data_IF_067191131515
#
_entry.id   IF_067191131515
#
_cell.length_a   1.000
_cell.length_b   1.000
_cell.length_c   1.000
_cell.angle_alpha   90.00
_cell.angle_beta   90.00
_cell.angle_gamma   90.00
#
_symmetry.space_group_name_H-M   'P 1'
#
loop_
_entity.id
_entity.type
_entity.pdbx_description
1 polymer ?
#
# COMPACT_ATOMS: atom_id res chain seq x y z
N UNK A 1 -60.45 39.67 -18.49
CA UNK A 1 -58.97 39.58 -17.59
C UNK A 1 -59.02 38.61 -16.33
N UNK A 2 -60.59 38.03 -15.89
CA UNK A 2 -60.11 37.11 -15.00
C UNK A 2 -59.73 35.56 -15.05
N UNK A 3 -59.58 35.38 -16.51
CA UNK A 3 -59.13 33.73 -16.73
C UNK A 3 -57.60 33.67 -16.50
N UNK A 4 -56.97 35.23 -16.87
CA UNK A 4 -55.47 35.41 -16.89
C UNK A 4 -54.91 35.19 -15.56
N UNK A 5 -55.75 35.72 -14.57
CA UNK A 5 -55.89 35.55 -13.65
C UNK A 5 -55.25 33.86 -12.30
N UNK A 6 -56.56 33.60 -12.90
CA UNK A 6 -56.85 32.36 -12.12
C UNK A 6 -55.59 31.03 -12.88
N UNK A 7 -55.09 31.19 -14.20
CA UNK A 7 -54.25 30.93 -14.80
C UNK A 7 -52.75 30.76 -13.96
N UNK A 8 -52.51 32.32 -13.79
CA UNK A 8 -51.06 32.96 -12.83
C UNK A 8 -51.30 32.21 -11.33
N UNK A 9 -52.98 32.16 -11.01
CA UNK A 9 -52.55 31.30 -9.99
C UNK A 9 -52.25 29.95 -9.48
N UNK A 10 -52.94 29.81 -10.50
CA UNK A 10 -52.14 27.76 -10.29
C UNK A 10 -50.98 27.81 -10.64
N UNK A 11 -50.13 28.39 -11.77
CA UNK A 11 -49.10 28.42 -11.73
C UNK A 11 -48.12 28.83 -10.34
N UNK A 12 -48.97 29.69 -9.77
CA UNK A 12 -47.99 29.86 -8.23
C UNK A 12 -48.24 29.00 -7.44
N UNK A 13 -49.19 28.41 -7.73
CA UNK A 13 -49.62 26.99 -6.53
C UNK A 13 -48.54 25.95 -6.90
N UNK A 14 -48.60 25.36 -8.49
CA UNK A 14 -48.15 24.05 -8.62
C UNK A 14 -46.55 24.31 -8.21
N UNK A 15 -45.30 25.37 -7.86
CA UNK A 15 -44.08 25.78 -7.27
C UNK A 15 -44.20 25.84 -6.14
N UNK A 16 -45.46 25.82 -4.91
CA UNK A 16 -45.43 25.86 -3.82
C UNK A 16 -45.38 24.35 -3.51
N UNK A 17 -45.92 23.15 -4.17
CA UNK A 17 -46.01 21.56 -3.84
C UNK A 17 -44.88 21.14 -3.45
N UNK A 18 -44.28 20.36 -1.96
CA UNK A 18 -43.25 19.89 -1.53
C UNK A 18 -42.81 18.68 -2.35
N UNK A 19 -41.93 19.32 -3.27
CA UNK A 19 -41.17 17.99 -3.92
C UNK A 19 -40.67 17.05 -2.87
N UNK A 20 -41.36 15.83 -2.96
CA UNK A 20 -40.99 14.43 -2.54
C UNK A 20 -40.02 14.30 -2.98
N UNK A 21 -38.31 14.67 -2.44
CA UNK A 21 -37.14 13.97 -2.55
C UNK A 21 -37.21 12.72 -1.93
N UNK A 22 -37.38 11.55 -2.36
CA UNK A 22 -36.68 10.28 -2.30
C UNK A 22 -35.33 10.32 -1.47
N UNK A 23 -35.11 10.37 -0.01
CA UNK A 23 -33.47 9.87 0.05
C UNK A 23 -33.71 8.31 -0.53
N UNK A 24 -32.55 8.48 -1.62
CA UNK A 24 -32.16 6.88 -2.08
C UNK A 24 -31.67 5.88 -0.83
N UNK A 25 -32.72 5.21 -0.90
CA UNK A 25 -32.00 3.92 0.52
C UNK A 25 -31.29 2.66 -0.20
N UNK A 26 -30.12 2.76 0.25
CA UNK A 26 -29.08 2.01 -0.49
C UNK A 26 -29.31 0.23 0.73
N UNK A 27 -30.64 -0.23 0.00
CA UNK A 27 -30.89 -1.44 -0.01
C UNK A 27 -30.34 -2.49 0.07
N UNK A 28 -30.14 -3.54 0.08
CA UNK A 28 -29.47 -5.27 0.17
C UNK A 28 -30.16 -6.05 0.36
N UNK A 29 -30.13 -7.52 -0.22
CA UNK A 29 -30.67 -8.42 0.96
C UNK A 29 -30.60 -8.99 2.97
N UNK A 30 -29.21 -7.82 2.93
CA UNK A 30 -28.61 -8.32 3.83
C UNK A 30 -28.14 -7.08 4.93
N UNK A 31 -28.95 -5.99 4.89
CA UNK A 31 -28.99 -4.89 5.71
C UNK A 31 -29.28 -3.79 4.86
N UNK A 32 -29.84 -2.81 6.02
CA UNK A 32 -30.65 -1.73 5.69
C UNK A 32 -29.89 -0.25 6.63
N UNK A 33 -28.86 0.94 5.99
CA UNK A 33 -28.79 2.00 6.70
C UNK A 33 -29.97 3.07 6.51
N UNK A 34 -30.46 3.33 7.86
CA UNK A 34 -31.42 4.29 7.89
C UNK A 34 -30.69 5.90 8.36
N UNK A 35 -31.50 6.65 7.42
CA UNK A 35 -30.77 8.32 7.94
C UNK A 35 -29.89 8.40 8.06
N UNK A 36 -28.40 7.80 7.19
CA UNK A 36 -27.13 8.27 7.22
C UNK A 36 -26.88 9.61 7.61
N UNK A 37 -26.39 10.59 8.80
CA UNK A 37 -26.19 12.13 8.92
C UNK A 37 -24.61 11.47 8.68
N UNK A 38 -24.17 12.37 7.61
CA UNK A 38 -23.09 12.19 6.95
C UNK A 38 -22.31 14.05 7.14
N UNK A 39 -21.61 13.61 8.61
CA UNK A 39 -21.29 15.07 9.28
C UNK A 39 -19.27 15.11 9.05
N UNK A 40 -19.02 16.18 8.60
CA UNK A 40 -17.22 16.17 7.92
C UNK A 40 -16.89 15.82 9.34
N UNK A 41 -16.08 15.11 9.55
CA UNK A 41 -15.04 14.71 11.50
C UNK A 41 -13.85 14.42 11.10
N UNK A 42 -12.81 15.39 11.61
CA UNK A 42 -11.34 14.69 11.91
C UNK A 42 -10.48 15.38 11.16
N UNK A 43 -9.43 15.78 11.44
CA UNK A 43 -8.14 15.99 11.51
C UNK A 43 -7.42 14.70 12.35
N UNK A 44 -6.51 13.78 10.81
CA UNK A 44 -5.65 13.01 11.69
C UNK A 44 -4.22 12.74 10.78
N UNK A 45 -3.26 12.75 11.63
CA UNK A 45 -2.33 13.05 11.01
C UNK A 45 -1.25 12.15 11.49
N UNK A 46 -0.15 12.10 10.71
CA UNK A 46 1.32 10.68 10.66
C UNK A 46 2.16 11.53 9.70
N UNK A 47 3.58 11.31 10.01
CA UNK A 47 4.85 11.48 9.48
C UNK A 47 4.79 12.00 7.84
N UNK A 48 4.03 11.00 7.29
CA UNK A 48 3.87 11.13 5.68
C UNK A 48 2.81 11.58 5.13
N UNK A 49 1.69 11.40 5.85
CA UNK A 49 0.34 12.22 5.14
C UNK A 49 -0.64 12.60 6.03
N UNK A 50 -0.82 13.46 4.93
CA UNK A 50 -2.28 15.05 5.18
C UNK A 50 -3.41 14.16 4.86
N UNK A 51 -4.60 14.09 5.58
CA UNK A 51 -6.30 14.13 4.94
C UNK A 51 -6.99 14.91 5.28
N UNK A 52 -7.08 15.96 4.08
CA UNK A 52 -7.44 17.30 3.79
C UNK A 52 -8.89 17.46 4.16
N UNK A 53 -9.22 16.72 3.78
CA UNK A 53 -11.31 16.47 3.69
C UNK A 53 -11.12 15.10 3.01
N UNK A 54 -12.74 14.50 3.59
CA UNK A 54 -12.95 13.35 2.76
C UNK A 54 -14.75 13.80 2.39
N UNK A 55 -14.94 13.25 1.21
CA UNK A 55 -16.80 12.29 1.06
C UNK A 55 -17.00 11.30 0.62
N UNK A 56 -16.50 11.07 1.62
CA UNK A 56 -16.76 9.18 1.72
C UNK A 56 -17.12 8.45 2.94
N UNK A 57 -18.19 8.09 3.44
CA UNK A 57 -18.39 6.82 4.84
C UNK A 57 -16.78 6.23 5.00
N UNK A 58 -16.33 6.02 5.83
CA UNK A 58 -14.97 5.09 6.32
C UNK A 58 -15.76 3.87 6.69
N UNK A 59 -16.44 3.22 5.99
CA UNK A 59 -16.71 2.09 6.15
C UNK A 59 -15.60 1.41 6.01
N UNK A 60 -14.77 1.05 7.63
CA UNK A 60 -13.98 0.19 7.89
C UNK A 60 -14.74 -1.46 7.77
N UNK A 61 -14.85 -1.90 6.24
CA UNK A 61 -14.96 -3.54 6.27
C UNK A 61 -15.13 -4.18 4.90
N UNK A 62 -15.04 -4.92 4.44
CA UNK A 62 -15.45 -5.38 3.55
C UNK A 62 -16.88 -5.51 2.97
N UNK A 63 -17.45 -4.88 1.99
CA UNK A 63 -18.35 -5.35 1.15
C UNK A 63 -18.45 -5.88 -0.05
N UNK A 64 -19.09 -6.82 0.18
CA UNK A 64 -18.92 -8.25 -0.90
C UNK A 64 -20.53 -8.36 -1.33
N UNK A 65 -20.14 -8.38 -2.91
CA UNK A 65 -21.58 -8.67 -3.39
C UNK A 65 -21.33 -9.64 -4.70
N UNK A 66 -21.94 -10.48 -4.86
CA UNK A 66 -21.48 -11.86 -6.10
C UNK A 66 -20.61 -11.43 -7.35
N UNK A 67 -20.63 -9.98 -7.56
CA UNK A 67 -20.13 -9.71 -8.85
C UNK A 67 -19.11 -8.70 -8.48
N UNK A 68 -19.04 -7.96 -7.21
CA UNK A 68 -18.30 -6.68 -7.28
C UNK A 68 -17.50 -6.68 -5.67
N UNK A 69 -16.39 -6.43 -5.72
CA UNK A 69 -15.99 -6.44 -4.19
C UNK A 69 -15.17 -4.68 -4.40
N UNK A 70 -15.99 -3.97 -3.82
CA UNK A 70 -15.35 -2.80 -2.99
C UNK A 70 -14.50 -2.94 -1.94
N UNK A 71 -13.35 -2.47 -2.03
CA UNK A 71 -12.53 -2.11 -0.83
C UNK A 71 -12.14 -0.71 -0.73
N UNK A 72 -12.78 -0.22 0.26
CA UNK A 72 -12.37 1.36 0.54
C UNK A 72 -11.57 0.67 2.04
N UNK A 73 -10.77 2.41 2.12
CA UNK A 73 -9.77 2.24 3.56
C UNK A 73 -8.30 2.00 3.22
N UNK A 74 -7.22 2.41 4.02
CA UNK A 74 -5.95 2.39 4.01
C UNK A 74 -5.66 1.10 3.87
N UNK A 75 -6.32 0.23 4.00
CA UNK A 75 -5.84 -1.23 3.91
C UNK A 75 -5.73 -1.99 3.04
N UNK A 76 -6.55 -1.57 1.98
CA UNK A 76 -6.32 -2.19 0.65
C UNK A 76 -4.93 -1.74 -0.48
N UNK A 77 -4.39 -0.69 0.08
CA UNK A 77 -3.15 -0.62 -0.79
C UNK A 77 -2.09 -1.86 -0.51
N UNK A 78 -1.65 -2.16 -2.05
CA UNK A 78 -0.55 -3.68 -2.03
C UNK A 78 0.61 -2.82 -0.74
N UNK A 79 1.18 -3.92 0.26
CA UNK A 79 1.83 -4.43 0.73
C UNK A 79 2.91 -5.33 1.03
N UNK A 80 4.10 -5.33 1.16
CA UNK A 80 4.69 -6.00 1.22
C UNK A 80 5.98 -5.58 2.53
N UNK A 81 6.42 -6.46 3.35
CA UNK A 81 6.50 -6.15 4.14
C UNK A 81 8.75 -6.44 3.81
N UNK A 82 9.51 -5.46 4.46
CA UNK A 82 10.81 -4.96 4.26
C UNK A 82 11.65 -6.21 5.35
N UNK A 83 12.37 -7.10 4.57
CA UNK A 83 13.25 -7.90 4.92
C UNK A 83 14.15 -7.16 5.91
N UNK A 84 14.56 -8.39 7.19
CA UNK A 84 15.38 -7.72 8.10
C UNK A 84 16.82 -8.36 7.81
N UNK A 85 17.59 -7.59 7.58
CA UNK A 85 18.86 -8.44 6.96
C UNK A 85 19.90 -8.29 7.89
N UNK A 86 20.72 -9.33 8.03
CA UNK A 86 22.38 -9.26 8.58
C UNK A 86 23.27 -9.72 7.72
N UNK A 87 24.35 -9.23 7.55
CA UNK A 87 25.72 -9.54 6.91
C UNK A 87 26.75 -10.21 7.70
N UNK A 88 27.46 -11.45 7.78
CA UNK A 88 28.88 -12.07 8.39
C UNK A 88 29.60 -12.17 7.16
N UNK A 89 30.83 -11.58 7.89
CA UNK A 89 31.80 -11.22 7.30
C UNK A 89 33.06 -12.72 7.24
N UNK A 90 33.65 -13.41 5.97
CA UNK A 90 33.98 -14.35 5.65
C UNK A 90 35.24 -13.57 5.17
N UNK A 91 36.20 -15.30 4.69
CA UNK A 91 37.59 -14.87 3.94
C UNK A 91 37.33 -14.24 2.27
N UNK A 92 37.49 -13.40 1.82
CA UNK A 92 37.02 -12.30 0.33
C UNK A 92 35.49 -13.03 0.13
N UNK A 93 35.03 -12.75 1.16
CA UNK A 93 33.44 -13.02 1.30
C UNK A 93 32.31 -12.80 1.85
N UNK A 94 30.87 -12.23 1.92
CA UNK A 94 30.26 -12.06 3.11
C UNK A 94 29.06 -12.67 2.93
N UNK A 95 28.44 -12.99 3.87
CA UNK A 95 27.05 -14.23 3.61
C UNK A 95 26.02 -13.27 4.49
N UNK A 96 25.06 -12.64 3.40
CA UNK A 96 23.80 -12.29 3.56
C UNK A 96 22.43 -13.54 4.22
N UNK A 97 22.00 -13.25 5.33
CA UNK A 97 20.83 -13.58 5.52
C UNK A 97 19.51 -12.63 5.89
N UNK A 98 18.63 -13.15 5.90
CA UNK A 98 17.26 -12.03 5.99
C UNK A 98 16.00 -12.76 6.36
N UNK A 99 14.56 -12.00 6.68
CA UNK A 99 13.29 -12.89 7.00
C UNK A 99 13.47 -12.81 5.91
N UNK A 100 12.03 -13.47 5.75
CA UNK A 100 10.78 -13.45 4.62
C UNK A 100 10.16 -12.65 4.91
N UNK A 101 9.90 -12.04 3.06
CA UNK A 101 8.81 -10.88 3.15
C UNK A 101 7.44 -11.55 3.23
N UNK A 102 6.44 -10.86 3.79
CA UNK A 102 5.05 -10.86 4.00
C UNK A 102 4.64 -9.78 2.51
N UNK A 103 3.16 -10.37 2.48
CA UNK A 103 2.82 -9.67 0.94
C UNK A 103 0.75 -9.63 1.61
N UNK A 104 0.17 -8.33 1.29
CA UNK A 104 -1.07 -8.34 0.86
C UNK A 104 -1.38 -8.19 -0.45
N UNK A 105 -2.93 -8.15 -0.89
CA UNK A 105 -3.87 -7.99 -2.08
C UNK A 105 -2.46 -7.98 -3.34
N UNK A 106 -1.48 -9.27 -3.49
CA UNK A 106 -1.14 -10.24 -5.01
C UNK A 106 0.19 -9.66 -4.82
N UNK A 107 0.92 -8.61 -4.01
CA UNK A 107 2.62 -8.28 -3.79
C UNK A 107 3.04 -9.44 -2.64
N UNK A 108 3.01 -10.76 -3.07
CA UNK A 108 3.48 -11.73 -2.54
C UNK A 108 5.26 -11.80 -2.88
N UNK A 109 6.06 -11.92 -2.21
CA UNK A 109 7.38 -12.42 -2.09
C UNK A 109 7.13 -13.69 -2.82
N UNK A 110 8.14 -13.75 -3.90
CA UNK A 110 8.21 -14.96 -5.14
C UNK A 110 9.69 -15.50 -5.17
N UNK A 111 10.53 -14.20 -5.30
CA UNK A 111 12.04 -14.57 -5.33
C UNK A 111 13.02 -12.86 -4.61
N UNK A 112 14.18 -12.90 -4.34
CA UNK A 112 14.94 -12.10 -3.79
C UNK A 112 15.97 -11.25 -5.00
N UNK A 113 16.79 -10.60 -4.77
CA UNK A 113 17.83 -10.00 -5.34
C UNK A 113 18.91 -9.49 -4.37
N UNK A 114 19.67 -9.92 -4.17
CA UNK A 114 20.86 -9.13 -3.28
C UNK A 114 21.90 -8.32 -4.15
N UNK A 115 21.77 -6.77 -3.43
CA UNK A 115 22.84 -5.51 -3.80
C UNK A 115 23.73 -5.66 -3.50
N UNK A 116 25.11 -5.43 -3.74
CA UNK A 116 26.46 -5.18 -2.70
C UNK A 116 26.94 -3.63 -3.60
N UNK A 117 27.89 -2.67 -2.77
CA UNK A 117 28.43 -1.44 -3.56
C UNK A 117 29.71 -1.34 -2.43
N UNK A 118 30.68 -0.66 -3.13
CA UNK A 118 31.40 0.03 -2.27
C UNK A 118 31.59 1.55 -1.42
N UNK A 119 30.63 1.93 -2.24
CA UNK A 119 29.56 3.42 -1.37
C UNK A 119 28.01 3.12 -1.30
N UNK A 120 28.32 4.03 0.18
CA UNK A 120 26.72 3.80 0.83
C UNK A 120 26.15 4.47 -0.11
N UNK A 121 24.83 4.18 0.24
CA UNK A 121 24.09 4.25 -1.06
C UNK A 121 24.37 4.27 -2.53
N UNK A 122 25.02 3.46 -2.38
CA UNK A 122 25.23 2.96 -4.21
C UNK A 122 25.89 3.43 -4.99
N UNK A 123 25.88 3.29 -6.16
CA UNK A 123 25.19 2.31 -7.28
C UNK A 123 25.56 0.73 -6.61
N UNK A 124 24.34 -0.15 -6.48
CA UNK A 124 24.60 -1.45 -6.58
C UNK A 124 24.45 -2.25 -7.70
N UNK A 125 25.66 -3.69 -7.60
CA UNK A 125 25.34 -4.22 -8.62
C UNK A 125 24.74 -5.50 -7.62
N UNK A 126 23.79 -5.85 -8.65
CA UNK A 126 22.76 -6.87 -8.35
C UNK A 126 22.79 -8.35 -8.82
N UNK A 127 22.70 -9.14 -8.18
CA UNK A 127 22.18 -10.27 -8.50
C UNK A 127 20.81 -11.02 -8.01
N UNK A 128 20.33 -11.72 -8.92
CA UNK A 128 19.19 -12.55 -9.04
C UNK A 128 19.71 -13.35 -8.66
N UNK A 129 18.79 -13.69 -7.44
CA UNK A 129 18.05 -15.47 -6.80
C UNK A 129 16.91 -15.43 -6.87
N UNK A 130 16.51 -16.91 -6.39
CA UNK A 130 15.01 -17.56 -6.62
C UNK A 130 14.62 -17.14 -5.38
N UNK A 131 13.63 -17.90 -4.19
CA UNK A 131 12.77 -17.60 -3.17
C UNK A 131 13.86 -18.56 -1.95
N UNK A 132 14.78 -17.68 -1.98
CA UNK A 132 15.70 -18.10 -0.84
C UNK A 132 15.90 -16.70 0.30
N UNK A 133 16.57 -16.82 1.34
CA UNK A 133 16.73 -16.04 2.49
C UNK A 133 17.94 -16.12 3.51
N UNK A 134 19.14 -16.79 2.37
CA UNK A 134 20.57 -16.57 2.75
C UNK A 134 21.21 -16.31 0.97
N UNK A 135 22.57 -15.80 1.14
CA UNK A 135 23.06 -15.69 -0.54
C UNK A 135 24.94 -15.42 0.11
N UNK A 136 25.97 -15.72 -0.14
CA UNK A 136 26.54 -15.46 0.13
C UNK A 136 27.41 -14.40 -1.37
N UNK A 137 28.16 -13.26 -1.04
CA UNK A 137 28.76 -12.94 -1.87
C UNK A 137 30.26 -12.95 -2.14
N UNK A 138 31.00 -13.62 -3.07
CA UNK A 138 32.23 -14.09 -2.99
C UNK A 138 33.13 -12.91 -4.21
N UNK A 139 34.15 -12.87 -3.90
CA UNK A 139 35.00 -12.16 -4.98
C UNK A 139 35.03 -11.02 -3.95
N UNK A 140 35.03 -10.43 -3.12
CA UNK A 140 35.14 -9.26 -2.52
C UNK A 140 36.42 -9.37 -1.58
N UNK A 141 37.01 -7.87 -1.93
CA UNK A 141 38.45 -7.60 -1.60
C UNK A 141 38.34 -7.17 0.33
N UNK A 142 39.46 -7.94 0.86
CA UNK A 142 39.44 -7.82 2.96
C UNK A 142 39.65 -6.76 2.53
N UNK A 143 39.40 -6.30 4.24
CA UNK A 143 39.90 -4.97 4.19
C UNK A 143 38.62 -3.86 3.98
N UNK A 144 37.93 -3.91 3.29
CA UNK A 144 37.04 -3.59 2.12
C UNK A 144 35.61 -3.29 2.52
N UNK A 145 35.42 -2.00 3.12
CA UNK A 145 33.90 -2.00 3.58
C UNK A 145 32.96 -1.97 2.73
N UNK A 146 31.93 -3.03 2.33
CA UNK A 146 30.88 -3.49 1.14
C UNK A 146 29.62 -2.81 2.11
N UNK A 147 28.36 -2.54 1.32
CA UNK A 147 27.29 -2.31 1.87
C UNK A 147 26.48 -2.97 0.93
N UNK A 148 25.26 -3.48 1.68
CA UNK A 148 24.43 -4.64 1.41
C UNK A 148 23.26 -4.29 1.45
N UNK A 149 22.30 -4.87 0.17
CA UNK A 149 20.62 -4.56 0.22
C UNK A 149 20.28 -6.19 -0.27
N UNK A 150 18.24 -6.31 -0.03
CA UNK A 150 18.08 -7.11 -0.73
C UNK A 150 16.99 -6.81 -0.93
N UNK A 151 16.75 -6.81 -2.45
CA UNK A 151 15.53 -6.52 -3.07
C UNK A 151 14.24 -8.05 -2.81
N UNK A 152 13.36 -7.48 -2.26
CA UNK A 152 12.03 -8.66 -2.69
C UNK A 152 11.35 -8.16 -4.09
N UNK A 153 10.98 -9.35 -4.93
CA UNK A 153 10.45 -9.61 -5.90
C UNK A 153 9.01 -10.19 -5.99
N UNK A 154 8.34 -9.55 -7.00
CA UNK A 154 6.73 -10.45 -6.79
C UNK A 154 7.00 -11.31 -7.94
N UNK A 155 5.77 -12.14 -8.28
CA UNK A 155 5.77 -13.39 -9.65
C UNK A 155 6.17 -12.57 -10.78
N UNK A 156 5.76 -11.01 -10.70
CA UNK A 156 5.84 -10.70 -12.06
C UNK A 156 7.65 -10.23 -12.26
N UNK A 157 8.15 -10.16 -11.54
CA UNK A 157 9.63 -9.59 -11.09
C UNK A 157 9.39 -8.53 -10.80
N UNK A 158 8.42 -7.92 -10.44
CA UNK A 158 8.74 -5.95 -9.92
C UNK A 158 9.09 -6.34 -8.58
N UNK A 159 10.42 -4.90 -8.37
CA UNK A 159 10.57 -4.87 -6.85
C UNK A 159 9.34 -4.65 -6.02
N UNK A 160 8.95 -4.94 -4.84
CA UNK A 160 8.39 -4.86 -3.74
C UNK A 160 8.73 -4.36 -2.59
N UNK A 161 9.59 -4.92 -2.34
CA UNK A 161 10.80 -4.26 -1.12
C UNK A 161 11.86 -3.82 -0.94
N UNK A 162 12.88 -3.66 -0.51
CA UNK A 162 13.88 -3.13 -0.19
C UNK A 162 14.24 -3.22 1.25
N UNK A 163 15.31 -4.17 1.84
CA UNK A 163 15.75 -3.85 2.90
C UNK A 163 16.55 -2.31 3.00
N UNK A 164 16.69 -2.34 4.69
CA UNK A 164 17.67 -1.44 5.04
C UNK A 164 19.22 -1.71 4.48
N UNK A 165 19.88 -0.98 4.29
CA UNK A 165 21.37 -1.18 3.99
C UNK A 165 22.33 -1.54 5.18
N UNK A 166 22.30 -2.92 5.14
CA UNK A 166 23.74 -3.23 5.76
C UNK A 166 25.34 -2.98 5.34
N UNK A 167 26.34 -2.68 6.58
CA UNK A 167 27.60 -3.21 5.85
C UNK A 167 28.45 -4.34 6.79
N UNK A 168 29.24 -4.86 6.02
CA UNK A 168 30.62 -5.96 6.26
C UNK A 168 31.72 -5.33 5.33
N UNK A 169 32.48 -6.11 6.52
CA UNK A 169 34.17 -6.15 5.92
C UNK A 169 34.73 -7.15 6.10
N UNK A 170 35.04 -8.31 4.90
CA UNK A 170 35.69 -9.15 4.60
C UNK A 170 36.80 -9.40 5.63
N UNK A 171 37.01 -10.33 5.85
CA UNK A 171 38.51 -10.77 6.77
C UNK A 171 39.25 -11.92 6.17
N UNK A 172 40.67 -11.79 6.25
CA UNK A 172 41.29 -12.78 5.75
C UNK A 172 41.23 -14.23 7.33
N UNK A 173 40.91 -15.13 6.55
CA UNK A 173 41.17 -16.34 7.33
C UNK A 173 42.56 -15.92 7.70
N UNK A 174 43.05 -16.05 8.85
CA UNK A 174 44.32 -16.29 9.76
C UNK A 174 45.01 -17.65 9.86
#
# INVERSE_FOLDING_TARGET
MIRKNIFILILVISIFFPKTIFAQEFSSGSFKVLDPVIAPGGYSTSAGFQLWSNIAEIALGTSSSALYKLGAGFLRYPFASTPTVSATAGDGSVTLSWTASTGLSGWTATSYSTGYSTTSGGPYIYNSLGNVLTSTISGLTNSTTYYFVVRVKDIFGNFIATSTQVSAMPVSSG
#
